data_IF_442024606641
#
_entry.id   IF_442024606641
#
_cell.length_a   1.000
_cell.length_b   1.000
_cell.length_c   1.000
_cell.angle_alpha   90.00
_cell.angle_beta   90.00
_cell.angle_gamma   90.00
#
_symmetry.space_group_name_H-M   'P 1'
#
loop_
_entity.id
_entity.type
_entity.pdbx_description
1 polymer ?
#
# COMPACT_ATOMS: atom_id res chain seq x y z
N UNK A 1 31.32 -10.97 -6.39
CA UNK A 1 31.53 -10.25 -4.82
C UNK A 1 30.04 -9.41 -4.42
N UNK A 2 29.81 -9.05 -3.21
CA UNK A 2 28.31 -8.74 -2.84
C UNK A 2 29.13 -7.07 -2.67
N UNK A 3 28.09 -6.26 -3.46
CA UNK A 3 27.80 -4.70 -3.24
C UNK A 3 26.85 -4.45 -2.13
N UNK A 4 26.83 -3.15 -1.52
CA UNK A 4 26.13 -2.67 -0.56
C UNK A 4 25.29 -1.89 -1.54
N UNK A 5 23.89 -1.70 -1.31
CA UNK A 5 22.74 -0.74 -2.42
C UNK A 5 21.96 -0.08 -0.96
N UNK A 6 22.07 0.77 -1.36
CA UNK A 6 20.91 1.77 -1.24
C UNK A 6 19.23 1.68 -1.61
N UNK A 7 18.45 2.27 -1.24
CA UNK A 7 17.12 2.16 -1.30
C UNK A 7 16.95 2.03 -2.90
N UNK A 8 17.44 3.44 -3.77
CA UNK A 8 17.45 3.59 -5.31
C UNK A 8 18.58 2.54 -5.57
N UNK A 9 19.45 1.94 -5.23
CA UNK A 9 20.45 1.10 -6.02
C UNK A 9 19.37 -0.08 -5.95
N UNK A 10 18.72 -0.48 -4.96
CA UNK A 10 17.80 -1.87 -4.60
C UNK A 10 16.87 -1.94 -6.02
N UNK A 11 16.37 -0.87 -6.64
CA UNK A 11 15.22 -0.68 -7.15
C UNK A 11 16.19 -0.31 -8.67
N UNK A 12 17.26 -0.22 -9.12
CA UNK A 12 17.48 0.19 -10.11
C UNK A 12 18.58 -1.45 -10.37
N UNK A 13 18.88 -1.69 -9.76
CA UNK A 13 19.48 -3.33 -9.44
C UNK A 13 18.02 -4.58 -9.84
N UNK A 14 17.09 -4.20 -8.91
CA UNK A 14 15.89 -4.64 -9.48
C UNK A 14 15.07 -4.78 -11.24
N UNK A 15 15.44 -3.59 -11.37
CA UNK A 15 15.22 -3.30 -13.08
C UNK A 15 15.89 -4.08 -13.99
N UNK A 16 17.11 -3.76 -13.65
CA UNK A 16 18.42 -4.24 -14.40
C UNK A 16 18.32 -5.94 -14.44
N UNK A 17 18.32 -6.58 -12.87
CA UNK A 17 17.84 -7.92 -13.02
C UNK A 17 16.32 -8.71 -13.79
N UNK A 18 15.22 -7.36 -14.09
CA UNK A 18 14.44 -8.10 -15.02
C UNK A 18 14.34 -7.84 -16.13
N UNK A 19 15.32 -7.31 -16.66
CA UNK A 19 15.97 -6.72 -17.98
C UNK A 19 17.00 -8.28 -18.43
N UNK A 20 18.07 -7.99 -17.61
CA UNK A 20 19.09 -9.28 -18.37
C UNK A 20 18.99 -10.59 -17.88
N UNK A 21 17.38 -10.70 -17.47
CA UNK A 21 16.80 -12.72 -17.22
C UNK A 21 16.89 -13.07 -18.81
N UNK A 22 17.45 -14.29 -18.85
CA UNK A 22 17.52 -15.06 -20.19
C UNK A 22 16.76 -16.21 -19.90
N UNK A 23 17.08 -17.24 -18.35
CA UNK A 23 16.80 -18.54 -18.22
C UNK A 23 15.66 -18.32 -16.83
N UNK A 24 15.57 -17.60 -15.92
CA UNK A 24 14.32 -17.24 -14.88
C UNK A 24 14.67 -16.29 -14.26
N UNK A 25 13.34 -15.87 -13.73
CA UNK A 25 13.34 -14.88 -12.59
C UNK A 25 12.42 -15.21 -11.55
N UNK A 26 13.30 -15.30 -9.97
CA UNK A 26 12.60 -15.30 -8.89
C UNK A 26 11.98 -14.25 -8.10
N UNK A 27 10.59 -13.77 -8.10
CA UNK A 27 10.41 -12.48 -7.04
C UNK A 27 10.31 -13.23 -5.63
N UNK A 28 10.80 -13.06 -4.26
CA UNK A 28 10.15 -13.53 -3.34
C UNK A 28 9.94 -12.04 -3.07
N UNK A 29 9.05 -11.77 -2.34
CA UNK A 29 8.68 -10.72 -1.66
C UNK A 29 7.24 -10.78 -0.48
N UNK A 30 7.14 -10.56 0.71
CA UNK A 30 5.88 -10.71 1.63
C UNK A 30 5.05 -9.73 0.62
N UNK A 31 4.77 -8.98 0.28
CA UNK A 31 4.04 -7.98 -0.15
C UNK A 31 4.33 -7.96 -1.74
N UNK A 32 3.37 -8.24 -2.67
CA UNK A 32 3.21 -7.71 -4.41
C UNK A 32 2.80 -5.86 -4.46
N UNK A 33 4.24 -5.15 -4.43
CA UNK A 33 3.77 -4.02 -4.91
C UNK A 33 4.92 -4.03 -6.44
N UNK A 34 4.26 -3.41 -7.30
CA UNK A 34 5.03 -3.42 -8.91
C UNK A 34 4.39 -2.17 -8.88
N UNK A 35 5.59 -1.17 -9.73
CA UNK A 35 5.71 0.36 -10.50
C UNK A 35 5.48 -0.32 -11.94
N UNK A 36 4.55 0.90 -12.34
CA UNK A 36 4.24 0.59 -14.07
C UNK A 36 5.71 0.25 -14.83
N UNK A 37 6.72 0.95 -14.41
CA UNK A 37 7.96 0.17 -15.42
C UNK A 37 8.51 -0.88 -15.10
N UNK A 38 8.14 -1.69 -13.68
CA UNK A 38 8.35 -2.86 -13.52
C UNK A 38 7.49 -3.83 -14.31
N UNK A 39 6.28 -3.04 -14.17
CA UNK A 39 5.20 -4.23 -14.36
C UNK A 39 5.48 -4.23 -16.88
N UNK A 40 6.26 -3.00 -17.56
CA UNK A 40 6.26 -2.76 -18.76
C UNK A 40 7.51 -4.22 -19.20
N UNK A 41 9.02 -3.73 -18.12
CA UNK A 41 10.03 -5.08 -18.05
C UNK A 41 9.54 -6.63 -17.86
N UNK A 42 8.35 -6.91 -17.24
CA UNK A 42 8.01 -8.10 -16.80
C UNK A 42 7.43 -8.58 -18.46
N UNK A 43 6.47 -7.87 -18.47
CA UNK A 43 5.47 -8.01 -20.22
C UNK A 43 6.78 -8.25 -21.14
N UNK A 44 8.07 -7.59 -21.53
CA UNK A 44 9.00 -7.80 -22.25
C UNK A 44 9.29 -9.00 -21.86
N UNK A 45 9.58 -9.34 -20.92
CA UNK A 45 10.60 -11.26 -20.79
C UNK A 45 9.25 -11.77 -20.70
N UNK A 46 8.66 -11.73 -20.44
CA UNK A 46 7.46 -12.87 -21.00
C UNK A 46 7.06 -12.81 -22.12
N UNK A 47 7.93 -12.20 -23.08
CA UNK A 47 7.32 -12.36 -24.63
C UNK A 47 8.96 -13.05 -25.09
N UNK A 48 9.75 -13.02 -24.01
CA UNK A 48 10.69 -14.21 -24.54
C UNK A 48 10.46 -15.74 -23.68
N UNK A 49 9.23 -15.68 -23.06
CA UNK A 49 9.12 -17.06 -22.55
C UNK A 49 9.65 -17.29 -21.66
N UNK A 50 10.34 -16.22 -20.95
CA UNK A 50 11.40 -16.79 -19.95
C UNK A 50 10.38 -16.99 -18.08
N UNK A 51 10.73 -17.87 -17.59
CA UNK A 51 9.95 -18.27 -16.32
C UNK A 51 10.16 -17.34 -15.44
N UNK A 52 8.74 -16.91 -14.82
CA UNK A 52 8.63 -15.75 -13.64
C UNK A 52 7.87 -15.95 -12.53
N UNK A 53 8.82 -16.84 -11.38
CA UNK A 53 7.94 -17.19 -10.31
C UNK A 53 7.73 -16.01 -8.97
N UNK A 54 6.49 -16.18 -8.91
CA UNK A 54 6.06 -14.90 -7.98
C UNK A 54 5.74 -16.03 -6.44
N UNK A 55 6.88 -15.35 -5.36
CA UNK A 55 6.28 -16.00 -4.09
C UNK A 55 6.05 -14.96 -3.29
N UNK A 56 4.95 -14.87 -2.54
CA UNK A 56 4.17 -13.59 -1.65
C UNK A 56 3.75 -14.43 -0.50
N UNK A 57 3.49 -13.63 1.02
CA UNK A 57 2.63 -13.96 2.30
C UNK A 57 1.09 -14.09 1.89
N UNK A 58 0.98 -15.67 2.14
CA UNK A 58 -0.45 -15.73 2.14
C UNK A 58 -1.33 -14.72 2.50
N UNK A 59 -1.43 -14.15 3.93
CA UNK A 59 -2.25 -13.47 4.49
C UNK A 59 -2.09 -11.75 4.04
N UNK A 60 -1.99 -11.98 3.07
CA UNK A 60 -1.44 -10.40 2.76
C UNK A 60 -2.47 -10.67 1.20
N UNK A 61 -3.33 -8.80 1.05
CA UNK A 61 -4.05 -8.83 -0.17
C UNK A 61 -3.19 -7.79 -0.80
N UNK A 62 -2.74 -8.41 -2.20
CA UNK A 62 -2.14 -7.40 -3.30
C UNK A 62 -3.23 -7.19 -3.57
N UNK A 63 -2.62 -6.00 -4.45
CA UNK A 63 -3.73 -4.92 -5.19
C UNK A 63 -4.04 -5.90 -6.42
N UNK A 64 -5.72 -6.09 -6.51
CA UNK A 64 -6.10 -6.92 -7.78
C UNK A 64 -5.48 -6.43 -9.10
N UNK A 65 -5.43 -5.67 -9.40
CA UNK A 65 -4.89 -4.95 -10.84
C UNK A 65 -3.09 -5.26 -10.88
N UNK A 66 -3.15 -5.30 -9.99
CA UNK A 66 -0.82 -6.17 -9.94
C UNK A 66 -1.71 -7.61 -9.75
N UNK A 67 -2.24 -8.50 -9.77
CA UNK A 67 -2.53 -9.92 -9.30
C UNK A 67 -3.45 -10.26 -10.61
N UNK A 68 -4.06 -8.91 -11.12
CA UNK A 68 -4.70 -9.47 -12.48
C UNK A 68 -3.46 -9.33 -13.38
N UNK A 69 -2.99 -8.15 -13.61
CA UNK A 69 -1.68 -8.38 -14.59
C UNK A 69 -0.54 -9.76 -14.53
N UNK A 70 -0.25 -10.14 -13.25
CA UNK A 70 0.72 -11.08 -13.21
C UNK A 70 0.13 -12.42 -13.57
N UNK A 71 -1.63 -12.64 -13.24
CA UNK A 71 -2.23 -13.93 -14.09
C UNK A 71 -2.46 -13.63 -15.20
N UNK A 72 -1.66 -12.59 -15.86
CA UNK A 72 -2.22 -12.81 -17.51
C UNK A 72 -1.02 -13.11 -18.37
N UNK A 73 0.30 -12.81 -17.47
CA UNK A 73 1.59 -13.35 -18.10
C UNK A 73 1.74 -15.14 -18.17
N UNK A 74 2.03 -15.38 -19.61
CA UNK A 74 1.99 -16.69 -19.71
C UNK A 74 3.10 -17.66 -19.31
N UNK A 75 4.22 -16.85 -19.12
CA UNK A 75 5.25 -17.24 -18.33
C UNK A 75 5.76 -17.28 -16.41
N UNK A 76 4.39 -16.68 -15.89
CA UNK A 76 4.53 -16.43 -14.80
C UNK A 76 3.74 -17.20 -13.93
N UNK A 77 4.26 -18.11 -12.71
CA UNK A 77 3.49 -18.69 -11.92
C UNK A 77 4.02 -18.22 -10.47
N UNK A 78 2.39 -17.77 -9.67
CA UNK A 78 2.59 -16.87 -8.67
C UNK A 78 2.14 -18.34 -7.48
N UNK A 79 2.78 -17.58 -6.09
CA UNK A 79 2.65 -18.92 -5.00
C UNK A 79 2.48 -17.94 -3.96
N UNK A 80 1.62 -18.60 -3.08
CA UNK A 80 1.86 -18.27 -1.95
C UNK A 80 2.28 -18.76 -0.75
N UNK A 81 3.21 -18.43 -0.04
CA UNK A 81 3.81 -19.40 1.63
C UNK A 81 3.26 -18.00 2.67
N UNK A 82 3.18 -19.09 3.95
CA UNK A 82 2.96 -18.68 5.10
C UNK A 82 4.57 -17.91 5.48
N UNK A 83 3.87 -17.16 6.46
CA UNK A 83 5.22 -16.47 7.26
C UNK A 83 6.28 -16.06 6.52
N UNK A 84 6.12 -15.95 4.87
CA UNK A 84 6.82 -15.07 4.10
C UNK A 84 7.38 -13.83 4.73
N UNK A 85 8.86 -13.25 5.08
CA UNK A 85 9.36 -12.33 5.41
C UNK A 85 10.68 -11.43 4.58
N UNK A 86 10.79 -12.79 3.85
CA UNK A 86 12.22 -12.23 2.97
C UNK A 86 11.77 -11.31 1.92
N UNK A 87 12.71 -10.89 1.68
CA UNK A 87 12.66 -10.05 -0.14
C UNK A 87 13.40 -10.20 -0.61
N UNK A 88 13.92 -10.97 -1.91
CA UNK A 88 14.67 -11.27 -2.37
C UNK A 88 14.01 -11.57 -4.16
N UNK A 89 15.23 -11.01 -5.09
CA UNK A 89 14.83 -10.54 -6.30
C UNK A 89 15.96 -11.83 -6.95
N UNK A 90 16.20 -12.98 -7.59
CA UNK A 90 16.95 -13.40 -8.39
C UNK A 90 16.45 -13.98 -9.70
N UNK A 91 17.79 -13.30 -10.67
CA UNK A 91 18.07 -14.17 -11.98
C UNK A 91 19.07 -15.05 -12.33
N UNK A 92 19.38 -15.86 -13.01
CA UNK A 92 20.77 -16.47 -13.58
C UNK A 92 22.08 -16.02 -13.10
N UNK A 93 22.40 -14.52 -13.35
CA UNK A 93 23.09 -13.48 -13.86
C UNK A 93 23.58 -13.31 -12.01
N UNK A 94 22.74 -12.83 -11.35
CA UNK A 94 22.64 -12.20 -9.88
C UNK A 94 21.05 -12.02 -8.97
N UNK A 95 21.74 -11.61 -7.83
CA UNK A 95 20.63 -11.58 -6.87
C UNK A 95 20.49 -10.09 -5.93
N UNK A 96 19.52 -9.82 -5.92
CA UNK A 96 19.13 -8.64 -4.93
C UNK A 96 18.46 -9.31 -3.23
N UNK A 97 19.41 -8.87 -2.00
CA UNK A 97 18.84 -9.24 -1.22
C UNK A 97 18.40 -8.14 -0.52
N UNK A 98 17.24 -7.56 0.11
CA UNK A 98 16.69 -6.05 0.93
C UNK A 98 16.22 -6.24 1.87
N UNK A 99 16.28 -5.44 3.15
CA UNK A 99 15.68 -5.67 4.08
C UNK A 99 14.46 -4.45 4.19
N UNK A 100 14.90 -3.75 3.31
CA UNK A 100 13.88 -2.29 3.38
C UNK A 100 12.91 -2.42 2.40
N UNK A 101 11.60 -1.81 2.24
CA UNK A 101 10.49 -2.11 2.00
C UNK A 101 10.07 -1.79 0.93
N UNK A 102 9.22 -2.63 0.11
CA UNK A 102 9.44 -2.22 -1.58
C UNK A 102 9.16 -0.77 -1.61
N UNK A 103 9.48 -0.50 -2.98
CA UNK A 103 9.47 0.53 -3.17
C UNK A 103 7.75 0.87 -3.89
N UNK A 104 7.24 1.00 -3.03
CA UNK A 104 6.02 2.39 -3.87
C UNK A 104 6.67 3.38 -4.64
N UNK A 105 6.79 3.24 -6.22
CA UNK A 105 7.41 4.61 -6.91
C UNK A 105 6.66 5.43 -6.14
N UNK A 106 7.53 6.54 -5.55
CA UNK A 106 7.15 8.21 -5.28
C UNK A 106 6.98 8.39 -6.46
N UNK A 107 6.18 8.36 -6.95
CA UNK A 107 5.42 9.47 -8.14
C UNK A 107 4.77 10.20 -7.11
N UNK A 108 5.79 11.49 -7.75
CA UNK A 108 5.47 12.91 -7.48
C UNK A 108 3.58 13.03 -8.36
N UNK A 109 2.73 12.97 -7.18
CA UNK A 109 1.07 13.15 -7.80
C UNK A 109 1.18 13.97 -8.69
N UNK A 110 1.18 14.12 -9.76
CA UNK A 110 0.61 15.58 -10.87
C UNK A 110 -0.17 15.81 -10.41
N UNK A 111 -0.85 16.75 -9.39
CA UNK A 111 -2.44 17.10 -9.35
C UNK A 111 -2.75 17.43 -10.53
N UNK A 112 -3.34 16.36 -11.30
CA UNK A 112 -4.06 17.06 -12.46
C UNK A 112 -5.31 17.63 -11.68
N UNK A 113 -5.92 18.53 -11.45
CA UNK A 113 -6.85 19.28 -11.02
C UNK A 113 -7.86 19.37 -12.04
N UNK A 114 -8.54 17.70 -12.04
CA UNK A 114 -9.76 17.96 -12.57
C UNK A 114 -10.88 18.34 -11.06
N UNK A 115 -11.42 19.42 -11.96
CA UNK A 115 -12.46 20.55 -11.44
C UNK A 115 -13.62 19.36 -11.33
N UNK A 116 -14.16 18.40 -10.71
CA UNK A 116 -15.80 17.71 -10.90
C UNK A 116 -16.74 18.39 -9.60
N UNK A 117 -17.80 19.10 -9.76
CA UNK A 117 -18.44 19.75 -9.23
C UNK A 117 -19.40 19.21 -8.06
N UNK A 118 -19.76 19.63 -6.54
CA UNK A 118 -20.18 19.64 -5.66
C UNK A 118 -21.36 18.75 -5.78
N UNK A 119 -21.73 17.79 -5.09
CA UNK A 119 -23.03 17.21 -4.65
C UNK A 119 -23.18 16.40 -3.80
N UNK A 120 -23.70 16.64 -2.28
CA UNK A 120 -24.95 16.89 -1.77
C UNK A 120 -25.19 16.03 -0.78
N UNK A 121 -24.76 15.46 0.58
CA UNK A 121 -25.46 14.93 1.58
C UNK A 121 -25.91 13.45 1.26
N UNK A 122 -25.85 12.63 2.56
CA UNK A 122 -25.97 11.02 2.33
C UNK A 122 -27.21 10.54 2.67
N UNK A 123 -27.40 9.20 2.06
CA UNK A 123 -28.81 8.91 2.11
C UNK A 123 -28.71 8.05 3.39
N UNK A 124 -29.93 7.19 3.54
CA UNK A 124 -29.92 6.63 4.79
C UNK A 124 -29.71 5.26 4.76
N UNK A 125 -28.83 4.16 6.06
CA UNK A 125 -28.43 3.12 5.79
C UNK A 125 -29.06 1.76 5.16
N UNK A 126 -28.83 1.44 3.91
CA UNK A 126 -29.58 0.15 3.58
C UNK A 126 -28.55 -0.73 3.42
N UNK A 127 -28.99 -2.43 3.41
CA UNK A 127 -28.42 -3.72 3.91
C UNK A 127 -27.75 -3.82 3.08
N UNK A 128 -27.24 -3.43 1.98
CA UNK A 128 -26.13 -3.37 0.67
C UNK A 128 -24.47 -3.39 1.41
N UNK A 129 -24.39 -2.29 2.70
CA UNK A 129 -23.73 -1.56 3.34
C UNK A 129 -22.40 -2.41 4.02
N UNK A 130 -23.30 -3.83 4.75
CA UNK A 130 -22.87 -5.15 5.24
C UNK A 130 -21.98 -5.82 4.65
N UNK A 131 -22.36 -5.60 3.21
CA UNK A 131 -21.12 -6.70 2.18
C UNK A 131 -20.21 -5.59 1.68
N UNK A 132 -20.51 -4.30 1.61
CA UNK A 132 -19.02 -3.44 1.30
C UNK A 132 -18.23 -3.37 1.98
N UNK A 133 -18.47 -3.49 3.47
CA UNK A 133 -17.83 -3.53 4.94
C UNK A 133 -16.56 -4.30 4.43
N UNK A 134 -16.83 -5.68 3.84
CA UNK A 134 -16.08 -6.77 3.81
C UNK A 134 -15.01 -6.82 2.68
N UNK A 135 -15.44 -5.63 1.56
CA UNK A 135 -14.34 -5.66 0.23
C UNK A 135 -14.03 -4.59 0.49
N UNK A 136 -13.62 -3.30 0.94
CA UNK A 136 -13.49 -2.01 0.99
C UNK A 136 -12.30 -1.66 2.31
N UNK A 137 -11.25 -1.60 2.42
CA UNK A 137 -10.47 -1.31 3.45
C UNK A 137 -11.27 -0.52 4.50
N UNK A 138 -10.86 -0.48 5.67
CA UNK A 138 -10.85 -0.22 7.35
C UNK A 138 -11.43 1.39 6.67
N UNK A 139 -12.62 1.61 6.72
CA UNK A 139 -13.17 3.18 6.90
C UNK A 139 -12.07 3.82 8.43
N UNK A 140 -12.15 5.07 7.76
CA UNK A 140 -11.31 5.86 9.17
C UNK A 140 -12.17 7.37 8.88
N UNK A 141 -11.65 8.26 10.16
CA UNK A 141 -12.38 9.61 10.13
C UNK A 141 -11.26 10.71 10.62
N UNK A 142 -11.39 12.19 9.93
CA UNK A 142 -10.44 13.16 10.27
C UNK A 142 -10.90 13.22 11.98
N UNK A 143 -10.18 13.36 12.54
CA UNK A 143 -10.23 13.97 14.33
C UNK A 143 -10.81 15.05 14.13
N UNK A 144 -10.35 15.98 13.34
CA UNK A 144 -10.84 17.35 13.19
C UNK A 144 -12.74 17.58 13.03
N UNK A 145 -12.45 16.84 11.65
CA UNK A 145 -13.73 17.19 11.48
C UNK A 145 -14.74 16.44 10.70
N UNK A 146 -14.31 15.11 10.86
CA UNK A 146 -15.01 13.82 10.98
C UNK A 146 -15.42 13.44 9.30
N UNK A 147 -14.30 14.00 8.37
CA UNK A 147 -14.67 13.61 7.07
C UNK A 147 -14.06 12.14 7.24
N UNK A 148 -14.57 11.34 6.10
CA UNK A 148 -13.77 10.26 5.76
C UNK A 148 -12.61 9.61 5.27
N UNK A 149 -11.51 9.42 5.50
CA UNK A 149 -10.53 8.66 5.24
C UNK A 149 -10.24 7.82 5.42
N UNK A 150 -8.52 7.03 4.51
CA UNK A 150 -8.23 6.15 5.01
C UNK A 150 -7.78 5.67 6.48
N UNK A 151 -7.72 4.47 7.18
CA UNK A 151 -7.43 4.24 8.77
C UNK A 151 -5.74 4.03 8.28
N UNK A 152 -5.02 5.37 8.63
CA UNK A 152 -4.01 5.21 9.75
C UNK A 152 -3.96 6.53 10.72
N UNK A 153 -3.43 5.56 11.96
CA UNK A 153 -3.19 5.89 13.04
C UNK A 153 -2.21 7.44 13.48
N UNK A 154 -1.25 7.33 12.68
CA UNK A 154 -0.27 7.87 11.94
C UNK A 154 -0.31 9.46 11.55
N UNK A 155 -1.31 9.52 10.79
CA UNK A 155 -1.83 10.47 9.69
C UNK A 155 -3.60 10.72 10.06
N UNK A 156 -4.19 11.46 11.23
CA UNK A 156 -5.47 11.26 11.54
C UNK A 156 -6.48 12.17 11.05
N UNK A 157 -5.83 12.86 10.56
CA UNK A 157 -6.14 14.22 9.87
C UNK A 157 -6.48 14.15 8.71
N UNK A 158 -7.65 14.78 7.70
CA UNK A 158 -7.74 15.31 6.47
C UNK A 158 -6.66 16.24 5.79
N UNK A 159 -6.29 16.44 4.43
CA UNK A 159 -5.21 16.75 4.27
C UNK A 159 -5.49 18.77 4.72
N UNK A 160 -6.79 18.89 4.37
CA UNK A 160 -6.87 20.22 5.18
C UNK A 160 -6.66 21.00 6.24
N UNK A 161 -7.17 19.75 7.56
CA UNK A 161 -7.07 19.92 8.72
C UNK A 161 -5.84 19.40 8.92
N UNK A 162 -4.80 18.95 8.81
CA UNK A 162 -3.45 18.81 8.59
C UNK A 162 -2.70 19.90 8.59
N UNK A 163 -2.94 20.78 7.39
CA UNK A 163 -2.34 21.82 6.44
C UNK A 163 -2.76 22.75 8.06
N UNK A 164 -3.54 22.74 8.89
CA UNK A 164 -4.35 24.05 9.88
C UNK A 164 -3.31 23.36 11.30
N UNK A 165 -3.51 21.94 11.69
CA UNK A 165 -2.56 21.37 12.23
C UNK A 165 -1.11 21.53 12.67
N UNK A 166 -0.53 21.38 11.16
CA UNK A 166 1.39 21.85 11.19
C UNK A 166 1.71 22.64 11.63
N UNK A 167 0.88 24.06 11.65
CA UNK A 167 1.34 25.17 11.87
C UNK A 167 1.31 25.46 13.54
N UNK A 168 0.93 24.51 14.27
CA UNK A 168 1.04 24.69 15.75
C UNK A 168 1.55 23.39 16.21
N UNK A 169 1.60 22.60 15.26
CA UNK A 169 2.48 21.37 15.30
C UNK A 169 2.32 20.79 17.07
N UNK A 170 0.80 20.56 17.88
CA UNK A 170 0.97 20.54 18.61
C UNK A 170 0.24 19.04 19.14
N UNK A 171 1.18 17.70 19.32
CA UNK A 171 1.19 16.57 19.54
C UNK A 171 -0.92 16.50 20.45
N UNK A 172 -0.68 16.97 21.24
CA UNK A 172 -1.65 16.63 22.32
C UNK A 172 -2.62 17.74 22.41
N UNK A 173 -2.89 18.57 21.24
CA UNK A 173 -3.85 19.09 20.71
C UNK A 173 -5.23 18.26 20.91
N UNK A 174 -6.42 18.71 21.92
CA UNK A 174 -7.77 17.88 22.30
C UNK A 174 -8.65 17.87 20.81
N UNK A 175 -8.63 17.10 20.07
CA UNK A 175 -9.59 17.08 18.69
C UNK A 175 -10.99 16.91 19.38
N UNK A 176 -11.96 16.58 18.23
CA UNK A 176 -13.33 15.88 18.99
C UNK A 176 -13.81 14.84 18.27
N UNK A 177 -13.20 13.64 17.55
CA UNK A 177 -13.81 12.81 16.12
C UNK A 177 -13.02 11.49 16.67
N UNK A 178 -13.09 10.44 16.43
CA UNK A 178 -12.75 9.17 17.00
C UNK A 178 -12.12 9.18 15.64
N UNK A 179 -11.05 8.71 15.33
CA UNK A 179 -10.21 7.98 13.98
C UNK A 179 -11.06 6.66 13.61
N UNK A 180 -11.39 6.14 14.11
CA UNK A 180 -11.80 4.83 14.11
C UNK A 180 -13.36 4.38 13.62
N UNK A 181 -14.42 5.16 14.78
CA UNK A 181 -15.57 5.01 14.73
C UNK A 181 -16.67 6.33 13.78
N UNK A 182 -15.52 7.45 14.07
CA UNK A 182 -15.86 9.07 13.44
C UNK A 182 -17.55 9.32 14.76
N UNK A 183 -17.02 8.89 15.55
CA UNK A 183 -18.08 9.63 16.63
C UNK A 183 -17.62 10.67 17.17
N UNK A 184 -17.75 11.45 17.98
CA UNK A 184 -17.84 12.70 19.01
C UNK A 184 -17.10 11.91 19.86
N UNK A 185 -15.59 12.05 20.36
CA UNK A 185 -14.83 11.77 21.08
C UNK A 185 -13.67 12.89 21.81
N UNK A 186 -13.30 12.86 22.73
CA UNK A 186 -11.94 14.07 22.96
C UNK A 186 -10.55 12.86 22.51
N UNK A 187 -10.17 12.98 21.42
CA UNK A 187 -8.81 12.68 20.89
C UNK A 187 -7.78 13.21 20.69
N UNK A 188 -6.48 12.68 20.61
CA UNK A 188 -5.19 13.47 20.38
C UNK A 188 -4.69 13.12 18.89
N UNK A 189 -3.25 13.96 18.52
CA UNK A 189 -2.90 13.63 17.16
C UNK A 189 -1.80 11.99 17.68
N UNK A 190 -1.39 11.89 19.22
CA UNK A 190 -0.82 10.73 19.76
C UNK A 190 -2.07 9.69 20.79
N UNK A 191 -3.04 10.15 20.16
CA UNK A 191 -4.07 8.63 20.86
C UNK A 191 -5.87 9.35 19.89
N UNK A 192 -5.59 8.81 18.61
CA UNK A 192 -6.21 9.30 17.34
C UNK A 192 -7.43 8.22 17.97
N UNK A 193 -7.52 7.55 18.68
CA UNK A 193 -8.85 6.43 18.84
C UNK A 193 -9.59 6.75 20.07
N UNK A 194 -11.22 6.41 20.45
CA UNK A 194 -11.31 6.65 21.78
C UNK A 194 -11.36 5.20 22.32
N UNK A 195 -11.59 5.45 23.75
CA UNK A 195 -10.95 4.47 24.55
C UNK A 195 -11.98 2.72 24.16
N UNK A 196 -13.04 3.18 23.47
CA UNK A 196 -13.84 1.89 23.27
C UNK A 196 -13.16 1.08 22.77
N UNK A 197 -13.35 1.80 21.19
CA UNK A 197 -12.46 1.41 19.72
C UNK A 197 -11.12 0.84 20.03
N UNK A 198 -10.18 1.60 20.54
CA UNK A 198 -8.97 1.20 21.66
C UNK A 198 -8.77 -0.42 21.88
N UNK A 199 -10.27 -0.40 23.49
CA UNK A 199 -10.09 -1.50 23.74
C UNK A 199 -10.63 -2.90 22.88
N UNK A 200 -11.50 -2.51 21.73
CA UNK A 200 -12.07 -3.69 20.74
C UNK A 200 -10.93 -4.33 19.83
N UNK A 201 -10.03 -3.18 19.15
CA UNK A 201 -9.17 -3.57 18.19
C UNK A 201 -7.37 -3.75 18.63
N UNK A 202 -7.12 -3.01 19.73
CA UNK A 202 -5.59 -3.23 20.71
C UNK A 202 -5.27 -4.04 21.76
N UNK A 203 -6.37 -4.81 22.19
CA UNK A 203 -6.41 -5.76 23.08
C UNK A 203 -6.50 -7.00 22.98
#
# INVERSE_FOLDING_TARGET
MADFLDASGVSAAFIELIKNAEEQISIITPYISLTPHNLKYLQSIDSKKVPIDIIYRSDTTPNPEDLAFLKQLQSAQIYKCDDLHAKCYMNEQFGVITATANQRAYEPKKTTRTISPKLKVPPKKGLLEKALDSVLGEVAYCIRCGETIDYNPEKPYCPKCFASWARFNNPDYKEKVCHKCGTKHTTTKTRPVCNDCYKTYYR
#
